data_IF_923426060280
#
_entry.id   IF_923426060280
#
_cell.length_a   1.000
_cell.length_b   1.000
_cell.length_c   1.000
_cell.angle_alpha   90.00
_cell.angle_beta   90.00
_cell.angle_gamma   90.00
#
_symmetry.space_group_name_H-M   'P 1'
#
loop_
_entity.id
_entity.type
_entity.pdbx_description
1 polymer ?
#
# COMPACT_ATOMS: atom_id res chain seq x y z
N UNK A 1 -43.66 -50.32 -49.94
CA UNK A 1 -42.14 -50.60 -49.22
C UNK A 1 -41.22 -50.30 -49.61
N UNK A 2 -40.97 -48.96 -49.62
CA UNK A 2 -39.73 -48.10 -49.00
C UNK A 2 -40.47 -46.75 -48.37
N UNK A 3 -40.04 -46.57 -47.37
CA UNK A 3 -40.03 -45.55 -46.07
C UNK A 3 -39.10 -44.05 -46.56
N UNK A 4 -40.19 -43.40 -46.89
CA UNK A 4 -39.22 -41.77 -46.91
C UNK A 4 -39.25 -41.41 -45.49
N UNK A 5 -37.69 -41.72 -44.51
CA UNK A 5 -37.91 -40.71 -43.07
C UNK A 5 -37.41 -39.85 -43.50
N UNK A 6 -38.45 -38.49 -43.02
CA UNK A 6 -38.08 -36.64 -42.93
C UNK A 6 -36.83 -36.94 -42.07
N UNK A 7 -35.93 -36.39 -42.83
CA UNK A 7 -34.18 -35.91 -42.37
C UNK A 7 -35.44 -34.34 -41.74
N UNK A 8 -36.04 -34.23 -40.35
CA UNK A 8 -35.90 -33.19 -39.99
C UNK A 8 -34.32 -32.21 -39.43
N UNK A 9 -33.81 -31.16 -40.37
CA UNK A 9 -32.98 -30.44 -39.91
C UNK A 9 -32.88 -29.60 -38.33
N UNK A 10 -32.16 -30.80 -37.46
CA UNK A 10 -31.81 -30.25 -36.77
C UNK A 10 -30.51 -29.03 -36.42
N UNK A 11 -31.80 -28.00 -36.36
CA UNK A 11 -31.19 -26.69 -35.97
C UNK A 11 -29.71 -26.74 -35.30
N UNK A 12 -28.74 -26.40 -35.00
CA UNK A 12 -27.70 -26.49 -34.28
C UNK A 12 -27.96 -26.09 -33.12
N UNK A 13 -28.41 -26.76 -31.88
CA UNK A 13 -28.40 -26.21 -30.82
C UNK A 13 -27.67 -25.09 -30.29
N UNK A 14 -28.23 -23.87 -30.27
CA UNK A 14 -27.39 -22.72 -29.91
C UNK A 14 -26.31 -22.79 -28.85
N UNK A 15 -25.38 -22.96 -29.17
CA UNK A 15 -23.84 -22.36 -28.41
C UNK A 15 -24.17 -21.99 -26.91
N UNK A 16 -24.51 -22.78 -26.13
CA UNK A 16 -25.04 -22.07 -24.71
C UNK A 16 -23.15 -21.20 -24.13
N UNK A 17 -23.88 -19.73 -23.69
CA UNK A 17 -23.79 -19.32 -23.20
C UNK A 17 -22.22 -19.49 -22.88
N UNK A 18 -21.08 -19.18 -23.97
CA UNK A 18 -19.39 -19.03 -23.38
C UNK A 18 -19.51 -17.83 -22.63
N UNK A 19 -19.81 -17.51 -21.40
CA UNK A 19 -19.42 -16.84 -19.93
C UNK A 19 -18.79 -15.11 -20.84
N UNK A 20 -19.67 -14.83 -21.13
CA UNK A 20 -19.43 -13.39 -21.96
C UNK A 20 -19.70 -12.21 -21.23
N UNK A 21 -18.42 -11.46 -20.78
CA UNK A 21 -18.51 -10.45 -20.09
C UNK A 21 -18.66 -9.14 -21.14
N UNK A 22 -19.80 -8.46 -20.64
CA UNK A 22 -20.32 -7.36 -20.98
C UNK A 22 -19.55 -6.10 -20.85
N UNK A 23 -19.13 -5.20 -21.30
CA UNK A 23 -18.67 -3.98 -21.17
C UNK A 23 -19.77 -3.07 -21.79
N UNK A 24 -20.12 -2.06 -21.57
CA UNK A 24 -20.46 -0.87 -22.02
C UNK A 24 -21.25 -1.02 -23.46
N UNK A 25 -22.12 -2.59 -23.63
CA UNK A 25 -22.23 -3.36 -24.61
C UNK A 25 -21.39 -3.99 -25.22
N UNK A 26 -20.21 -4.05 -25.58
CA UNK A 26 -19.12 -4.84 -25.90
C UNK A 26 -19.06 -6.08 -25.06
N UNK A 27 -19.16 -7.08 -26.25
CA UNK A 27 -19.13 -8.68 -25.58
C UNK A 27 -17.50 -9.18 -25.79
N UNK A 28 -17.08 -9.57 -24.64
CA UNK A 28 -15.35 -9.71 -24.32
C UNK A 28 -15.85 -11.30 -23.96
N UNK A 29 -15.16 -12.38 -25.05
CA UNK A 29 -14.93 -13.95 -25.14
C UNK A 29 -13.64 -13.67 -24.67
N UNK A 30 -13.28 -14.86 -23.35
CA UNK A 30 -12.50 -15.25 -22.58
C UNK A 30 -10.69 -14.87 -22.95
N UNK A 31 -10.94 -15.65 -24.79
CA UNK A 31 -9.76 -15.18 -25.36
C UNK A 31 -9.37 -13.74 -25.22
N UNK A 32 -10.60 -13.05 -25.48
CA UNK A 32 -10.02 -11.24 -25.30
C UNK A 32 -9.96 -10.72 -24.06
N UNK A 33 -10.87 -11.46 -22.87
CA UNK A 33 -9.91 -11.00 -21.51
C UNK A 33 -8.75 -11.08 -21.24
N UNK A 34 -8.35 -12.09 -21.60
CA UNK A 34 -6.93 -13.40 -21.52
C UNK A 34 -5.55 -11.89 -22.20
N UNK A 35 -5.84 -11.96 -23.32
CA UNK A 35 -5.18 -10.72 -23.61
C UNK A 35 -4.99 -9.47 -22.94
N UNK A 36 -6.31 -9.12 -22.86
CA UNK A 36 -6.06 -8.02 -22.05
C UNK A 36 -5.47 -7.20 -21.07
N UNK A 37 -5.55 -8.54 -19.86
CA UNK A 37 -5.03 -9.28 -18.96
C UNK A 37 -3.52 -9.58 -19.08
N UNK A 38 -2.98 -9.91 -20.15
CA UNK A 38 -1.37 -10.28 -20.28
C UNK A 38 -0.94 -8.33 -20.95
N UNK A 39 -1.75 -7.65 -21.38
CA UNK A 39 -1.38 -6.25 -21.90
C UNK A 39 -1.49 -5.70 -20.47
N UNK A 40 -2.77 -5.83 -19.94
CA UNK A 40 -2.38 -5.15 -18.43
C UNK A 40 -1.04 -5.07 -17.31
N UNK A 41 -0.83 -6.36 -17.40
CA UNK A 41 0.24 -6.92 -16.69
C UNK A 41 1.86 -6.73 -16.98
N UNK A 42 1.85 -6.53 -18.44
CA UNK A 42 3.35 -6.11 -18.93
C UNK A 42 3.64 -4.67 -18.51
N UNK A 43 2.14 -3.81 -18.85
CA UNK A 43 1.86 -2.28 -18.88
C UNK A 43 2.19 -2.05 -16.97
N UNK A 44 1.64 -2.86 -16.06
CA UNK A 44 2.32 -2.43 -14.84
C UNK A 44 3.97 -3.46 -14.22
N UNK A 45 4.22 -4.24 -14.93
CA UNK A 45 6.05 -4.41 -14.94
C UNK A 45 6.52 -3.61 -15.40
N UNK A 46 6.23 -2.60 -16.40
CA UNK A 46 7.09 -1.86 -17.28
C UNK A 46 7.10 -0.82 -16.80
N UNK A 47 5.86 0.02 -16.03
CA UNK A 47 5.67 0.88 -14.95
C UNK A 47 6.30 0.68 -13.44
N UNK A 48 6.40 -0.59 -12.81
CA UNK A 48 7.19 -0.73 -11.63
C UNK A 48 8.25 -1.02 -12.28
N UNK A 49 9.08 -1.72 -13.32
CA UNK A 49 10.28 -1.29 -13.61
C UNK A 49 10.99 0.59 -13.53
N UNK A 50 10.41 1.29 -14.48
CA UNK A 50 10.46 2.81 -14.76
C UNK A 50 10.91 3.32 -13.34
N UNK A 51 9.67 3.61 -12.56
CA UNK A 51 10.23 3.90 -10.86
C UNK A 51 11.16 3.13 -9.88
N UNK A 52 11.10 1.88 -10.36
CA UNK A 52 12.58 1.21 -9.91
C UNK A 52 13.88 2.20 -10.34
N UNK A 53 13.79 1.92 -11.89
CA UNK A 53 15.32 2.76 -12.04
C UNK A 53 15.47 3.99 -11.68
N UNK A 54 14.22 4.82 -11.73
CA UNK A 54 14.54 6.52 -11.12
C UNK A 54 14.10 6.27 -9.84
N UNK A 55 14.55 5.55 -9.03
CA UNK A 55 14.95 5.41 -7.37
C UNK A 55 16.46 5.48 -7.23
N UNK A 56 16.58 4.38 -8.11
CA UNK A 56 18.59 4.03 -8.18
C UNK A 56 18.93 5.22 -8.59
N UNK A 57 19.06 6.36 -9.17
CA UNK A 57 19.71 7.57 -10.11
C UNK A 57 19.27 8.51 -8.79
N UNK A 58 18.40 8.42 -7.73
CA UNK A 58 18.63 9.76 -6.45
C UNK A 58 19.85 9.37 -5.55
N UNK A 59 20.01 8.01 -5.46
CA UNK A 59 20.64 7.49 -4.61
C UNK A 59 22.03 7.53 -5.21
N UNK A 60 22.52 6.77 -6.78
CA UNK A 60 23.14 6.83 -7.29
C UNK A 60 23.97 9.19 -7.01
N UNK A 61 22.74 10.36 -7.62
CA UNK A 61 23.58 11.51 -6.87
C UNK A 61 23.57 11.99 -6.07
N UNK A 62 23.30 11.31 -5.14
CA UNK A 62 23.78 11.58 -3.28
C UNK A 62 24.93 10.89 -2.93
N UNK A 63 25.50 9.56 -3.56
CA UNK A 63 26.73 9.03 -3.22
C UNK A 63 27.92 9.95 -4.04
N UNK A 64 27.78 9.83 -5.99
CA UNK A 64 28.65 11.16 -6.38
C UNK A 64 28.93 12.29 -5.73
N UNK A 65 27.34 13.08 -4.94
CA UNK A 65 27.98 14.74 -4.45
C UNK A 65 28.76 14.04 -3.23
N UNK A 66 28.87 13.64 -2.46
CA UNK A 66 29.08 13.14 -0.95
C UNK A 66 30.68 13.04 -1.89
N UNK A 67 30.91 11.35 -2.36
CA UNK A 67 32.23 11.23 -3.03
C UNK A 67 33.17 12.45 -3.64
N UNK A 68 32.22 13.57 -4.56
CA UNK A 68 33.03 14.92 -5.13
C UNK A 68 33.59 15.59 -4.31
N UNK A 69 32.86 16.06 -3.27
CA UNK A 69 32.69 16.79 -2.04
C UNK A 69 34.13 16.58 -0.83
N UNK A 70 34.60 15.17 -0.39
CA UNK A 70 35.09 15.14 0.59
C UNK A 70 36.07 15.28 -0.12
N UNK A 71 36.81 14.70 -1.32
CA UNK A 71 38.20 15.34 -1.69
C UNK A 71 38.62 16.53 -1.69
N UNK A 72 37.38 17.63 -1.99
CA UNK A 72 37.25 18.98 -1.84
C UNK A 72 37.51 19.58 -0.64
N UNK A 73 36.79 19.04 0.55
CA UNK A 73 37.03 19.50 1.62
C UNK A 73 38.12 19.58 2.45
N UNK A 74 38.71 18.13 2.20
CA UNK A 74 40.23 17.77 2.86
C UNK A 74 41.04 18.52 1.99
N UNK A 75 40.75 18.88 0.56
CA UNK A 75 42.51 19.37 -0.22
C UNK A 75 43.25 20.26 0.31
N UNK A 76 42.67 21.56 0.94
CA UNK A 76 42.90 22.49 1.70
C UNK A 76 42.64 22.95 3.44
N UNK A 77 43.38 23.29 3.89
CA UNK A 77 43.46 23.51 5.50
C UNK A 77 42.24 24.25 5.73
N UNK A 78 42.24 25.66 4.77
CA UNK A 78 41.36 26.75 4.51
C UNK A 78 39.71 26.70 3.88
N UNK A 79 39.59 25.28 3.75
CA UNK A 79 38.30 24.76 2.92
C UNK A 79 37.50 24.80 3.62
N UNK A 80 35.88 25.23 3.58
CA UNK A 80 35.04 25.36 4.22
C UNK A 80 34.91 24.20 5.10
N UNK A 81 34.42 23.97 6.69
CA UNK A 81 33.93 22.86 6.90
C UNK A 81 32.48 22.87 6.72
N UNK A 82 31.79 23.97 6.84
CA UNK A 82 30.28 23.82 6.05
C UNK A 82 29.89 23.77 4.79
N UNK A 83 30.93 23.19 3.95
CA UNK A 83 30.02 22.41 2.87
C UNK A 83 29.69 20.97 2.91
N UNK A 84 30.06 20.52 3.98
CA UNK A 84 30.13 19.22 4.30
C UNK A 84 28.58 19.40 5.07
N UNK A 85 28.26 20.63 5.57
CA UNK A 85 26.63 20.66 6.16
C UNK A 85 25.63 20.90 5.00
N UNK A 86 26.27 21.56 3.77
CA UNK A 86 25.57 22.13 2.86
C UNK A 86 25.27 20.86 2.12
N UNK A 87 26.14 19.76 1.20
CA UNK A 87 25.83 18.39 1.38
C UNK A 87 25.08 17.32 2.26
N UNK A 88 25.26 17.53 3.20
CA UNK A 88 24.48 16.56 4.32
C UNK A 88 22.47 17.50 4.06
N UNK A 89 22.49 18.59 3.86
CA UNK A 89 21.13 19.05 3.18
C UNK A 89 20.39 18.63 2.27
N UNK A 90 21.58 18.36 1.15
CA UNK A 90 21.44 18.10 -0.28
C UNK A 90 20.82 16.31 -0.44
N UNK A 91 21.45 15.70 0.59
CA UNK A 91 21.40 14.14 0.34
C UNK A 91 20.08 14.36 1.23
N UNK A 92 19.73 15.05 2.59
CA UNK A 92 18.11 14.68 3.26
C UNK A 92 17.14 15.17 1.56
N UNK A 93 17.21 15.77 1.02
CA UNK A 93 16.88 16.77 0.25
C UNK A 93 16.64 15.25 -0.89
N UNK A 94 17.63 14.64 -1.15
CA UNK A 94 17.45 13.17 -2.43
C UNK A 94 16.74 11.93 -1.54
N UNK A 95 17.18 12.18 -0.63
CA UNK A 95 15.96 11.39 0.42
C UNK A 95 14.96 11.45 0.43
N UNK A 96 14.16 12.59 0.65
CA UNK A 96 12.90 13.20 0.47
C UNK A 96 11.90 12.89 -0.74
N UNK A 97 13.11 13.52 -1.90
CA UNK A 97 13.11 12.80 -3.43
C UNK A 97 12.67 11.45 -3.94
N UNK A 98 13.60 10.57 -3.08
CA UNK A 98 13.90 9.20 -3.32
C UNK A 98 12.30 8.82 -2.43
N UNK A 99 12.15 9.01 -1.30
CA UNK A 99 11.03 9.24 -0.59
C UNK A 99 9.73 8.74 -1.00
N UNK A 100 9.48 10.04 -1.70
CA UNK A 100 8.27 10.22 -2.59
C UNK A 100 8.51 9.58 -3.89
N UNK A 101 9.37 8.83 -4.12
CA UNK A 101 9.44 7.62 -5.63
C UNK A 101 8.79 6.38 -5.29
N UNK A 102 9.67 6.15 -3.88
CA UNK A 102 9.59 4.49 -3.59
C UNK A 102 8.10 4.25 -3.03
N UNK A 103 6.41 5.33 -2.68
CA UNK A 103 5.69 5.66 -2.53
C UNK A 103 5.30 4.79 -3.89
N UNK A 104 5.29 5.41 -4.95
CA UNK A 104 4.95 5.14 -6.46
C UNK A 104 5.51 3.99 -6.69
N UNK A 105 6.67 3.87 -6.77
CA UNK A 105 7.42 2.15 -6.82
C UNK A 105 6.16 1.01 -6.41
N UNK A 106 6.24 1.65 -4.77
CA UNK A 106 5.61 0.07 -3.95
C UNK A 106 4.07 0.00 -4.68
N UNK A 107 3.46 1.15 -4.77
CA UNK A 107 1.95 1.16 -5.66
C UNK A 107 1.52 0.01 -6.73
N UNK A 108 2.84 0.36 -7.96
CA UNK A 108 3.10 -0.34 -8.91
C UNK A 108 3.79 -2.70 -8.55
N UNK A 109 4.79 -1.83 -7.63
CA UNK A 109 5.07 -3.57 -7.12
C UNK A 109 3.63 -4.08 -6.41
N UNK A 110 3.19 -3.14 -5.77
CA UNK A 110 1.60 -4.03 -5.01
C UNK A 110 0.60 -4.88 -6.51
N UNK A 111 0.59 -3.31 -7.23
CA UNK A 111 -0.49 -4.34 -8.11
C UNK A 111 0.10 -5.53 -9.03
N UNK A 112 1.14 -5.44 -9.34
CA UNK A 112 1.80 -6.51 -10.03
C UNK A 112 2.15 -7.79 -9.01
N UNK A 113 1.82 -7.27 -7.93
CA UNK A 113 2.33 -8.56 -7.04
C UNK A 113 0.54 -9.19 -6.98
N UNK A 114 -0.25 -8.46 -6.61
CA UNK A 114 -1.66 -8.78 -6.54
C UNK A 114 -1.84 -9.84 -8.22
N UNK A 115 -1.36 -9.09 -9.20
CA UNK A 115 -1.52 -10.12 -10.43
C UNK A 115 -0.88 -11.65 -10.55
N UNK A 116 0.03 -11.25 -9.83
CA UNK A 116 1.39 -12.62 -9.54
C UNK A 116 0.46 -13.79 -8.89
N UNK A 117 -0.08 -13.44 -7.46
CA UNK A 117 0.00 -14.61 -6.63
C UNK A 117 -1.88 -14.63 -6.72
N UNK A 118 -2.84 -13.61 -7.27
CA UNK A 118 -4.27 -14.35 -6.95
C UNK A 118 -4.83 -14.28 -8.32
N UNK A 119 -4.22 -14.15 -9.50
CA UNK A 119 -4.40 -14.41 -10.91
C UNK A 119 -3.54 -16.14 -11.60
N UNK A 120 -2.16 -15.12 -11.69
CA UNK A 120 -1.05 -16.13 -12.97
C UNK A 120 -0.88 -17.36 -11.58
N UNK A 121 -0.52 -17.35 -10.42
CA UNK A 121 -0.50 -18.42 -10.30
C UNK A 121 -1.33 -19.19 -9.20
N UNK A 122 -2.83 -18.65 -9.62
CA UNK A 122 -4.37 -20.02 -9.14
C UNK A 122 -4.08 -20.01 -11.09
N UNK A 123 -3.84 -19.87 -12.16
CA UNK A 123 -3.80 -20.41 -13.30
C UNK A 123 -2.91 -21.53 -13.61
N UNK A 124 -1.77 -21.43 -12.56
CA UNK A 124 -0.52 -22.30 -12.23
C UNK A 124 -1.18 -23.68 -11.21
N UNK A 125 -1.64 -23.46 -10.32
CA UNK A 125 -1.62 -23.89 -9.14
C UNK A 125 -3.31 -24.57 -9.35
N UNK A 126 -3.45 -26.25 -9.48
CA UNK A 126 -5.10 -26.55 -9.04
C UNK A 126 -5.74 -26.46 -8.11
N UNK A 127 -6.70 -26.10 -7.59
CA UNK A 127 -7.77 -25.96 -8.82
C UNK A 127 -7.71 -24.89 -9.47
N UNK A 128 -7.40 -24.76 -10.88
CA UNK A 128 -7.20 -24.12 -11.69
C UNK A 128 -8.15 -22.62 -12.06
N UNK A 129 -8.47 -21.79 -10.77
CA UNK A 129 -9.65 -21.06 -10.90
C UNK A 129 -9.00 -19.76 -9.71
N UNK A 130 -8.76 -18.23 -10.33
CA UNK A 130 -8.76 -17.43 -9.16
C UNK A 130 -9.46 -17.17 -8.31
N UNK A 131 -9.25 -16.87 -6.72
CA UNK A 131 -9.93 -16.72 -5.94
C UNK A 131 -11.51 -15.33 -6.16
N UNK A 132 -12.22 -16.26 -5.86
CA UNK A 132 -13.41 -15.43 -5.84
C UNK A 132 -13.36 -13.61 -6.02
N UNK A 133 -12.23 -13.10 -4.96
CA UNK A 133 -12.33 -11.80 -5.10
C UNK A 133 -10.88 -11.11 -4.97
N UNK A 134 -10.18 -11.97 -6.04
CA UNK A 134 -9.04 -11.17 -6.69
C UNK A 134 -8.90 -9.81 -6.77
N UNK A 135 -9.98 -9.91 -8.11
CA UNK A 135 -10.44 -8.56 -8.85
C UNK A 135 -10.87 -7.58 -8.16
N UNK A 136 -11.57 -7.79 -6.93
CA UNK A 136 -12.08 -6.64 -6.57
C UNK A 136 -10.43 -5.88 -5.36
N UNK A 137 -9.70 -6.52 -5.16
CA UNK A 137 -8.41 -6.18 -4.61
C UNK A 137 -8.00 -5.00 -5.90
N UNK A 138 -7.58 -5.46 -6.86
CA UNK A 138 -7.29 -5.01 -8.27
C UNK A 138 -7.80 -3.44 -8.54
N UNK A 139 -9.19 -4.04 -8.59
CA UNK A 139 -10.25 -3.01 -8.97
C UNK A 139 -10.24 -1.91 -8.30
N UNK A 140 -10.60 -2.00 -6.93
CA UNK A 140 -10.41 -1.04 -5.53
C UNK A 140 -8.50 -0.17 -5.54
N UNK A 141 -7.93 -0.90 -6.31
CA UNK A 141 -6.77 -0.27 -5.99
C UNK A 141 -6.53 0.59 -7.56
N UNK A 142 -7.08 0.39 -8.53
CA UNK A 142 -7.32 1.21 -10.04
C UNK A 142 -8.58 1.86 -9.94
N UNK A 143 -9.55 2.02 -9.20
CA UNK A 143 -10.37 2.94 -8.81
C UNK A 143 -9.91 4.42 -7.74
N UNK A 144 -9.35 3.78 -6.81
CA UNK A 144 -8.88 4.32 -5.54
C UNK A 144 -7.59 4.12 -5.11
N UNK A 145 -6.92 4.83 -6.67
CA UNK A 145 -5.43 4.83 -6.34
C UNK A 145 -5.20 5.23 -4.92
N UNK A 146 -4.94 4.51 -3.66
CA UNK A 146 -4.40 5.30 -2.50
C UNK A 146 -3.02 4.20 -2.30
N UNK A 147 -1.77 5.48 -1.98
CA UNK A 147 -0.61 5.02 -1.48
C UNK A 147 -0.41 4.47 -0.11
N UNK A 148 -0.05 2.97 -0.26
CA UNK A 148 0.24 1.63 0.65
C UNK A 148 1.09 1.94 1.81
N UNK A 149 1.79 2.80 1.52
CA UNK A 149 2.77 3.05 2.71
C UNK A 149 2.66 4.94 2.74
N UNK A 150 2.81 5.16 4.15
CA UNK A 150 2.95 6.44 3.95
C UNK A 150 4.30 7.32 3.85
N UNK A 151 4.40 8.62 3.85
CA UNK A 151 5.65 9.52 3.40
C UNK A 151 6.89 9.38 4.45
N UNK A 152 6.86 9.24 5.90
CA UNK A 152 7.21 9.17 6.61
C UNK A 152 7.84 7.47 7.20
N UNK A 153 7.10 7.07 6.22
CA UNK A 153 7.68 5.73 6.15
C UNK A 153 8.47 5.15 4.89
N UNK A 154 8.09 5.67 3.87
CA UNK A 154 9.33 5.94 3.07
C UNK A 154 10.08 6.36 3.07
N UNK A 155 10.45 7.09 4.01
CA UNK A 155 11.79 8.15 5.11
C UNK A 155 12.45 7.52 5.46
N UNK A 156 11.47 6.30 6.03
CA UNK A 156 12.55 5.77 7.54
C UNK A 156 12.95 4.44 6.76
N UNK A 157 12.04 3.77 5.80
CA UNK A 157 12.78 2.97 5.34
C UNK A 157 13.98 3.08 4.28
N UNK A 158 13.86 3.94 3.24
CA UNK A 158 15.00 4.50 2.66
C UNK A 158 16.00 4.83 3.57
N UNK A 159 16.03 6.25 4.39
CA UNK A 159 17.12 6.20 5.42
C UNK A 159 18.04 4.86 6.04
N UNK A 160 17.17 4.23 6.35
CA UNK A 160 18.17 3.04 6.85
C UNK A 160 18.78 2.22 5.81
N UNK A 161 17.75 1.79 4.89
CA UNK A 161 18.62 0.75 3.38
C UNK A 161 19.58 1.33 3.31
N UNK A 162 19.87 2.76 2.80
CA UNK A 162 21.03 3.87 1.99
C UNK A 162 21.60 4.35 2.58
N UNK A 163 20.70 6.25 3.10
CA UNK A 163 20.97 7.10 3.76
C UNK A 163 21.67 6.99 4.73
N UNK A 164 21.59 5.80 6.09
CA UNK A 164 22.30 6.24 7.44
C UNK A 164 23.56 5.99 6.53
N UNK A 165 23.92 5.07 5.98
CA UNK A 165 25.84 5.00 5.61
C UNK A 165 26.02 6.66 5.02
N UNK A 166 25.44 7.27 4.37
CA UNK A 166 26.26 8.07 3.51
C UNK A 166 25.91 9.58 4.56
N UNK A 167 24.98 9.30 5.35
CA UNK A 167 25.02 10.50 6.48
C UNK A 167 25.76 10.53 7.76
N UNK A 168 25.93 9.41 8.06
CA UNK A 168 27.17 8.58 8.78
C UNK A 168 27.89 8.85 8.47
N UNK A 169 29.03 8.94 7.08
CA UNK A 169 29.95 9.35 7.03
C UNK A 169 30.46 10.85 6.38
N UNK A 170 29.65 11.09 6.28
CA UNK A 170 29.59 13.02 6.15
C UNK A 170 29.66 13.76 7.62
N UNK A 171 28.94 13.07 8.30
CA UNK A 171 29.21 13.36 10.11
C UNK A 171 30.81 13.12 10.49
N UNK A 172 31.20 11.85 10.22
CA UNK A 172 32.22 11.24 10.44
C UNK A 172 33.38 12.39 9.70
N UNK A 173 33.37 12.43 9.07
CA UNK A 173 34.16 13.49 7.86
C UNK A 173 34.02 14.99 8.30
N UNK A 174 32.69 15.54 8.61
CA UNK A 174 33.08 16.87 9.28
C UNK A 174 33.56 16.63 10.70
N UNK A 175 33.50 15.62 11.82
CA UNK A 175 34.02 15.82 13.08
C UNK A 175 35.08 15.29 12.73
N UNK A 176 35.97 14.64 11.24
CA UNK A 176 37.53 14.99 10.97
C UNK A 176 38.17 16.30 10.89
N UNK A 177 37.12 16.88 9.65
CA UNK A 177 37.73 18.30 9.41
C UNK A 177 37.77 18.97 10.39
N UNK A 178 37.09 18.92 11.52
CA UNK A 178 36.94 20.21 12.57
C UNK A 178 38.31 19.37 13.76
N UNK A 179 38.26 18.52 13.53
CA UNK A 179 39.76 17.82 14.67
C UNK A 179 40.67 17.76 13.92
N UNK A 180 40.99 17.98 12.78
CA UNK A 180 42.51 17.81 11.91
C UNK A 180 43.00 19.20 11.40
N UNK A 181 42.13 19.98 11.21
CA UNK A 181 42.05 21.66 10.32
C UNK A 181 41.94 22.25 10.80
N UNK A 182 42.42 23.47 11.14
CA UNK A 182 43.36 23.96 10.62
C UNK A 182 44.69 22.87 11.38
N UNK A 183 45.32 23.13 12.49
CA UNK A 183 45.96 21.82 13.00
C UNK A 183 45.34 21.06 14.21
N UNK A 184 45.82 20.04 14.16
CA UNK A 184 45.27 18.94 14.64
C UNK A 184 45.07 18.90 16.70
N UNK A 185 43.93 19.02 16.72
CA UNK A 185 43.45 19.17 18.45
C UNK A 185 42.14 18.03 18.51
N UNK A 186 42.88 17.74 20.37
CA UNK A 186 41.94 16.57 21.11
C UNK A 186 40.85 17.66 21.92
N UNK A 187 40.77 19.01 21.87
CA UNK A 187 40.00 19.86 23.03
C UNK A 187 39.23 19.76 22.20
N UNK A 188 37.82 19.65 22.86
CA UNK A 188 36.32 19.58 22.09
C UNK A 188 36.26 21.20 22.40
N UNK A 189 36.50 21.95 23.20
CA UNK A 189 35.99 23.19 23.01
C UNK A 189 36.82 23.77 21.62
N UNK A 190 37.87 23.88 21.75
CA UNK A 190 38.72 24.28 20.65
C UNK A 190 37.76 23.74 18.90
N UNK A 191 37.52 22.19 19.07
CA UNK A 191 36.72 21.86 17.99
C UNK A 191 35.21 22.42 18.04
N UNK A 192 34.85 23.06 18.82
CA UNK A 192 33.22 23.31 19.03
C UNK A 192 33.76 25.09 18.59
N UNK A 193 34.64 25.34 19.31
CA UNK A 193 34.83 26.71 18.21
C UNK A 193 35.03 26.73 16.91
N UNK A 194 35.84 25.85 16.61
CA UNK A 194 36.62 25.51 14.58
C UNK A 194 34.88 25.33 13.84
N UNK A 195 33.63 25.21 14.78
CA UNK A 195 32.27 24.47 14.22
C UNK A 195 31.68 26.63 13.61
N UNK A 196 32.34 27.31 14.42
CA UNK A 196 31.82 28.04 14.13
C UNK A 196 31.47 28.88 12.44
N UNK A 197 30.03 29.46 12.13
CA UNK A 197 30.18 29.51 10.40
C UNK A 197 29.79 31.24 10.31
N UNK A 198 30.82 31.87 9.89
CA UNK A 198 30.95 33.47 9.67
C UNK A 198 30.17 34.03 11.13
N UNK A 199 29.23 34.42 11.42
CA UNK A 199 28.61 35.57 12.80
C UNK A 199 27.95 33.87 13.44
N UNK A 200 27.84 32.84 13.10
CA UNK A 200 27.02 31.89 14.09
C UNK A 200 28.08 31.50 14.76
N UNK A 201 28.09 31.40 16.10
CA UNK A 201 28.95 30.52 17.35
C UNK A 201 28.93 28.91 17.07
N UNK A 202 30.24 28.51 17.04
CA UNK A 202 30.00 27.62 16.68
C UNK A 202 29.17 26.49 17.31
N UNK A 203 28.96 26.51 18.97
CA UNK A 203 28.33 25.91 19.81
C UNK A 203 26.87 25.55 19.42
N UNK A 204 26.37 27.19 18.54
CA UNK A 204 24.82 26.93 18.10
C UNK A 204 25.07 26.03 16.54
N UNK A 205 26.04 25.73 16.45
CA UNK A 205 26.12 24.77 14.69
C UNK A 205 26.26 23.92 15.43
N UNK A 206 27.16 23.13 16.05
CA UNK A 206 26.97 21.78 16.65
C UNK A 206 25.90 21.39 17.37
N UNK A 207 24.97 22.36 18.03
CA UNK A 207 24.02 21.81 18.76
C UNK A 207 22.86 21.42 17.52
N UNK A 208 22.54 22.62 16.25
CA UNK A 208 21.89 22.63 15.38
C UNK A 208 22.53 20.76 14.84
N UNK A 209 23.54 20.93 14.41
CA UNK A 209 23.37 19.33 13.50
C UNK A 209 23.66 18.05 14.27
N UNK A 210 23.75 18.26 15.87
CA UNK A 210 23.40 17.16 16.59
C UNK A 210 22.07 16.94 16.79
N UNK A 211 21.12 17.97 17.15
CA UNK A 211 19.85 17.44 16.87
C UNK A 211 19.07 17.53 15.64
N UNK A 212 19.42 17.92 14.51
CA UNK A 212 19.56 17.10 13.10
C UNK A 212 19.48 15.65 12.95
N UNK A 213 20.67 15.05 13.25
CA UNK A 213 21.02 13.92 13.72
C UNK A 213 20.85 12.96 14.47
N UNK A 214 20.41 13.42 15.40
CA UNK A 214 19.66 13.08 16.51
C UNK A 214 17.86 12.88 15.94
N UNK A 215 17.13 13.65 15.37
CA UNK A 215 16.30 13.05 14.68
C UNK A 215 16.15 11.89 13.47
N UNK A 216 17.26 12.45 12.96
CA UNK A 216 17.71 11.14 11.97
C UNK A 216 17.96 10.16 12.47
N UNK A 217 18.46 9.76 13.82
CA UNK A 217 18.93 8.46 14.19
C UNK A 217 17.54 8.08 14.73
N UNK A 218 17.16 9.22 15.41
CA UNK A 218 15.27 8.75 15.67
C UNK A 218 14.46 7.89 14.98
N UNK A 219 14.69 8.63 13.64
CA UNK A 219 13.83 7.99 12.44
C UNK A 219 14.36 6.40 12.44
N UNK A 220 15.61 6.50 12.31
CA UNK A 220 16.57 5.05 11.68
C UNK A 220 15.79 3.86 13.23
N UNK A 221 15.45 4.33 14.30
CA UNK A 221 15.58 3.18 14.93
C UNK A 221 14.23 3.17 15.27
N UNK A 222 12.96 4.33 14.86
CA UNK A 222 11.60 4.34 14.83
C UNK A 222 11.39 3.16 13.52
N UNK A 223 12.27 3.33 12.81
CA UNK A 223 12.23 2.36 11.17
C UNK A 223 12.45 1.07 11.91
N UNK A 224 13.38 0.90 12.55
CA UNK A 224 13.89 -0.29 13.27
C UNK A 224 13.15 -1.62 13.93
N UNK A 225 12.31 -0.98 14.96
CA UNK A 225 11.82 -1.31 16.01
C UNK A 225 10.55 -2.76 15.34
N UNK A 226 10.47 -3.98 15.82
CA UNK A 226 9.81 -5.01 15.11
C UNK A 226 8.25 -4.60 15.54
N UNK A 227 7.29 -4.94 14.62
CA UNK A 227 5.85 -4.63 14.45
C UNK A 227 5.13 -4.94 16.51
N UNK A 228 5.50 -5.64 17.06
CA UNK A 228 5.42 -6.41 18.19
C UNK A 228 5.70 -5.17 19.68
N UNK A 229 6.54 -4.10 19.47
CA UNK A 229 6.72 -3.21 20.24
C UNK A 229 6.03 -2.60 19.71
N UNK A 230 5.56 -2.14 18.96
CA UNK A 230 4.84 -0.56 18.57
C UNK A 230 3.50 -0.84 19.21
N UNK A 231 2.80 -1.51 20.17
CA UNK A 231 1.98 -1.27 20.98
C UNK A 231 2.18 -0.96 22.35
N UNK A 232 3.15 -1.70 22.63
CA UNK A 232 3.33 -1.78 24.03
C UNK A 232 4.35 -0.11 24.98
N UNK A 233 4.83 0.38 23.32
CA UNK A 233 5.02 1.99 24.10
C UNK A 233 3.84 2.95 24.33
N UNK A 234 3.13 2.24 24.08
CA UNK A 234 1.67 3.24 23.81
C UNK A 234 0.99 4.27 25.03
N UNK A 235 1.52 3.81 25.83
CA UNK A 235 1.14 4.13 27.57
C UNK A 235 1.41 5.98 27.39
N UNK A 236 1.18 5.95 28.71
CA UNK A 236 0.87 7.58 28.71
C UNK A 236 1.61 8.33 28.53
N UNK A 237 3.05 8.28 27.75
CA UNK A 237 4.09 9.55 27.23
C UNK A 237 3.95 9.35 25.92
N UNK A 238 2.65 9.45 25.57
CA UNK A 238 2.22 8.98 24.31
C UNK A 238 2.39 10.17 23.47
N UNK A 239 2.67 11.50 23.64
CA UNK A 239 2.90 12.85 22.93
C UNK A 239 3.97 12.48 21.29
N UNK A 240 4.33 11.07 21.10
CA UNK A 240 5.28 10.97 19.65
C UNK A 240 4.52 10.16 19.01
N UNK A 241 2.83 10.05 19.58
CA UNK A 241 2.79 8.79 18.93
C UNK A 241 1.74 9.22 17.58
N UNK A 242 1.71 10.56 17.49
CA UNK A 242 1.38 11.10 15.68
C UNK A 242 2.50 10.65 14.65
N UNK A 243 3.45 10.47 14.87
CA UNK A 243 4.66 9.34 14.40
C UNK A 243 5.02 8.27 14.44
N UNK A 244 3.86 7.18 15.02
CA UNK A 244 4.06 6.35 15.59
C UNK A 244 3.51 5.24 14.55
N UNK A 245 2.38 5.50 14.18
CA UNK A 245 2.04 4.39 12.80
C UNK A 245 2.51 4.29 11.68
N UNK A 246 3.60 4.67 10.98
CA UNK A 246 3.99 5.43 10.38
C UNK A 246 5.19 4.94 9.31
N UNK A 247 6.27 3.87 10.50
CA UNK A 247 7.49 3.91 9.87
C UNK A 247 7.62 2.53 9.34
N UNK A 248 6.57 1.21 9.95
CA UNK A 248 7.18 -0.16 9.57
C UNK A 248 6.17 -0.88 9.57
N UNK A 249 5.37 -0.84 8.32
CA UNK A 249 4.64 -2.12 8.13
C UNK A 249 5.56 -3.38 7.08
N UNK A 250 4.67 -3.90 6.33
CA UNK A 250 5.71 -5.51 5.56
C UNK A 250 5.92 -4.51 3.85
N UNK A 251 6.62 -4.76 3.48
CA UNK A 251 7.53 -4.63 2.16
C UNK A 251 6.20 -5.00 1.01
N UNK A 252 5.39 -5.68 1.01
CA UNK A 252 4.07 -5.42 0.29
C UNK A 252 3.25 -5.46 1.18
N UNK A 253 2.38 -4.29 1.35
CA UNK A 253 1.08 -4.37 2.16
C UNK A 253 0.15 -5.56 1.63
N UNK A 254 -0.08 -5.73 2.96
CA UNK A 254 -1.37 -6.88 2.54
C UNK A 254 -2.56 -6.48 1.97
N UNK A 255 -3.13 -6.83 1.02
CA UNK A 255 -4.59 -6.08 0.45
C UNK A 255 -5.48 -5.90 1.34
N UNK A 256 -5.94 -4.64 1.57
CA UNK A 256 -6.80 -4.12 2.90
C UNK A 256 -8.06 -4.42 2.17
N UNK A 257 -8.78 -5.61 2.58
CA UNK A 257 -9.89 -5.36 2.44
C UNK A 257 -10.96 -5.17 3.72
N UNK A 258 -11.67 -3.72 2.78
CA UNK A 258 -12.41 -3.43 3.73
C UNK A 258 -13.55 -4.29 3.55
N UNK A 259 -13.68 -4.87 4.73
CA UNK A 259 -14.85 -5.63 4.87
C UNK A 259 -16.46 -4.99 5.01
N UNK A 260 -17.51 -4.91 4.80
CA UNK A 260 -18.73 -3.82 5.15
C UNK A 260 -19.70 -4.91 5.55
N UNK A 261 -20.30 -4.31 6.32
CA UNK A 261 -21.58 -5.10 7.37
C UNK A 261 -22.34 -4.36 6.84
N UNK A 262 -23.52 -5.20 5.63
CA UNK A 262 -24.61 -4.72 4.97
C UNK A 262 -25.95 -5.14 5.56
N UNK A 263 -26.56 -4.55 6.88
CA UNK A 263 -27.93 -4.58 7.13
C UNK A 263 -29.04 -4.05 6.77
N UNK A 264 -29.48 -5.13 5.97
CA UNK A 264 -31.03 -5.11 5.01
C UNK A 264 -31.91 -4.71 5.81
N UNK A 265 -33.40 -4.31 6.08
CA UNK A 265 -34.53 -4.07 6.32
C UNK A 265 -35.58 -3.95 5.56
N UNK A 266 -35.74 -4.72 5.63
CA UNK A 266 -37.15 -5.18 4.55
C UNK A 266 -38.54 -6.36 4.97
N UNK A 267 -39.93 -5.93 4.41
CA UNK A 267 -40.64 -7.23 4.61
C UNK A 267 -40.27 -8.44 3.92
N UNK A 268 -39.59 -8.66 2.78
CA UNK A 268 -39.20 -9.84 2.27
C UNK A 268 -38.35 -10.25 2.37
N UNK A 269 -37.79 -10.99 3.51
CA UNK A 269 -36.45 -11.16 3.97
C UNK A 269 -35.72 -13.09 3.29
N UNK A 270 -37.10 -13.52 3.38
CA UNK A 270 -36.98 -14.59 2.48
C UNK A 270 -36.58 -14.32 0.73
N UNK A 271 -36.88 -13.21 0.25
CA UNK A 271 -36.85 -13.35 -1.11
C UNK A 271 -35.58 -12.83 -2.04
N UNK A 272 -35.32 -11.82 -0.31
CA UNK A 272 -34.03 -11.23 -0.52
C UNK A 272 -32.59 -11.95 -0.51
N UNK A 273 -32.79 -12.70 0.60
CA UNK A 273 -32.14 -13.62 0.97
C UNK A 273 -31.70 -14.76 -0.08
N UNK A 274 -32.65 -15.20 -0.52
CA UNK A 274 -32.07 -16.70 -1.74
C UNK A 274 -31.59 -15.35 -2.85
N UNK A 275 -32.18 -14.44 -3.21
CA UNK A 275 -30.97 -13.60 -4.03
C UNK A 275 -29.99 -13.62 -3.53
N UNK A 276 -29.56 -13.19 -2.41
CA UNK A 276 -28.04 -12.83 -2.22
C UNK A 276 -27.34 -13.90 -2.37
N UNK A 277 -28.08 -15.18 -1.80
CA UNK A 277 -27.58 -16.36 -1.93
C UNK A 277 -26.88 -16.87 -3.39
N UNK A 278 -27.84 -16.68 -4.28
CA UNK A 278 -27.23 -17.07 -5.62
C UNK A 278 -27.05 -16.45 -6.56
N UNK A 279 -27.13 -14.69 -6.56
CA UNK A 279 -26.58 -13.79 -7.48
C UNK A 279 -24.93 -13.56 -6.94
N UNK A 280 -24.86 -13.39 -5.26
CA UNK A 280 -23.87 -12.81 -4.61
C UNK A 280 -23.17 -13.92 -4.15
N UNK A 281 -23.85 -14.47 -4.10
CA UNK A 281 -22.68 -15.95 -3.08
C UNK A 281 -22.61 -15.60 -1.87
N UNK A 282 -23.31 -15.03 -1.48
CA UNK A 282 -23.09 -14.66 0.38
C UNK A 282 -24.01 -15.09 1.25
N UNK A 283 -23.34 -15.88 2.16
CA UNK A 283 -24.22 -16.09 3.10
C UNK A 283 -24.77 -14.99 3.87
N UNK A 284 -26.47 -15.29 4.49
CA UNK A 284 -27.26 -13.53 5.22
C UNK A 284 -27.40 -14.33 6.02
N UNK A 285 -27.60 -14.00 7.48
CA UNK A 285 -28.19 -14.18 9.05
C UNK A 285 -29.57 -13.41 8.76
N UNK A 286 -30.36 -14.16 9.08
CA UNK A 286 -32.02 -13.08 9.29
C UNK A 286 -32.09 -12.85 10.90
N UNK A 287 -32.17 -11.68 11.01
CA UNK A 287 -32.48 -11.54 12.51
C UNK A 287 -34.46 -10.67 12.75
N UNK A 288 -35.20 -11.24 13.78
CA UNK A 288 -36.76 -11.03 13.75
C UNK A 288 -36.57 -9.64 14.09
N UNK A 289 -37.45 -8.20 13.10
CA UNK A 289 -37.56 -7.00 14.04
C UNK A 289 -38.78 -6.58 13.55
N UNK A 290 -39.40 -5.23 14.33
CA UNK A 290 -40.46 -5.10 14.37
C UNK A 290 -40.58 -3.49 14.16
N UNK A 291 -41.31 -2.94 13.66
CA UNK A 291 -40.83 -1.39 13.43
C UNK A 291 -42.12 -0.84 14.43
N UNK A 292 -41.08 0.00 15.62
CA UNK A 292 -41.59 0.76 16.19
C UNK A 292 -42.42 1.85 15.88
N UNK A 293 -42.30 2.24 15.05
CA UNK A 293 -43.47 3.66 14.30
C UNK A 293 -44.33 2.66 13.60
N UNK A 294 -44.31 1.79 13.09
CA UNK A 294 -45.65 0.90 12.11
C UNK A 294 -46.25 -0.23 13.24
N UNK A 295 -45.40 -0.59 13.86
CA UNK A 295 -46.03 -2.18 14.47
C UNK A 295 -45.88 -3.06 13.92
N UNK A 296 -45.10 -3.13 12.56
CA UNK A 296 -45.10 -4.10 11.24
C UNK A 296 -43.66 -5.39 11.61
N UNK A 297 -43.94 -6.19 11.50
CA UNK A 297 -42.94 -7.29 11.76
C UNK A 297 -42.13 -7.02 10.30
N UNK A 298 -40.91 -7.07 10.27
CA UNK A 298 -39.60 -6.76 9.65
C UNK A 298 -38.53 -7.50 9.89
N UNK A 299 -38.18 -8.19 8.39
CA UNK A 299 -36.60 -9.17 8.76
C UNK A 299 -35.72 -8.15 9.08
N UNK A 300 -34.36 -8.21 9.30
CA UNK A 300 -33.42 -7.78 9.33
C UNK A 300 -32.42 -8.66 9.04
N UNK A 301 -31.48 -8.51 7.83
CA UNK A 301 -31.06 -9.28 7.45
C UNK A 301 -29.49 -8.97 6.95
N UNK A 302 -28.41 -9.66 7.89
CA UNK A 302 -27.38 -9.28 7.80
C UNK A 302 -26.46 -9.79 6.94
N UNK A 303 -25.50 -9.22 6.53
CA UNK A 303 -24.15 -9.69 5.14
C UNK A 303 -22.95 -8.99 5.32
N UNK A 304 -22.06 -10.03 5.21
CA UNK A 304 -20.98 -9.37 5.03
C UNK A 304 -20.43 -9.25 3.91
N UNK A 305 -19.89 -8.31 3.30
CA UNK A 305 -19.64 -8.09 1.71
C UNK A 305 -18.36 -7.17 1.62
N UNK A 306 -17.51 -7.39 0.75
CA UNK A 306 -16.24 -6.62 0.74
C UNK A 306 -17.27 -4.91 -0.18
N UNK A 307 -16.31 -4.12 0.06
CA UNK A 307 -16.81 -2.62 -0.75
C UNK A 307 -16.81 -2.32 -2.03
N UNK A 308 -16.75 -3.21 -2.38
CA UNK A 308 -17.10 -3.65 -4.69
C UNK A 308 -18.54 -4.21 -4.28
N UNK A 309 -18.44 -5.18 -3.51
CA UNK A 309 -19.80 -6.24 -3.47
C UNK A 309 -21.22 -5.17 -3.29
N UNK A 310 -20.80 -4.05 -2.42
CA UNK A 310 -21.48 -3.20 -2.24
C UNK A 310 -22.88 -2.82 -3.23
N UNK A 311 -22.40 -2.13 -4.28
CA UNK A 311 -23.02 -2.05 -5.55
C UNK A 311 -23.82 -3.09 -6.07
N UNK A 312 -23.69 -4.14 -5.89
CA UNK A 312 -24.15 -5.58 -6.77
C UNK A 312 -25.17 -5.48 -5.78
N UNK A 313 -25.01 -5.64 -4.16
CA UNK A 313 -26.06 -5.97 -3.48
C UNK A 313 -26.91 -4.61 -3.09
N UNK A 314 -26.66 -4.06 -3.34
CA UNK A 314 -27.69 -2.74 -3.31
C UNK A 314 -28.73 -2.49 -4.58
N UNK A 315 -27.99 -3.33 -6.04
CA UNK A 315 -29.04 -3.98 -7.05
C UNK A 315 -29.72 -4.71 -6.80
N UNK A 316 -29.37 -5.94 -6.16
CA UNK A 316 -30.31 -6.71 -6.06
C UNK A 316 -31.59 -6.57 -4.86
N UNK A 317 -31.26 -6.04 -3.85
CA UNK A 317 -31.99 -5.93 -2.78
C UNK A 317 -33.20 -4.35 -3.04
N UNK A 318 -32.61 -3.40 -4.08
CA UNK A 318 -33.79 -2.48 -4.85
C UNK A 318 -34.24 -3.02 -6.06
N UNK A 319 -33.83 -4.29 -6.92
CA UNK A 319 -34.72 -5.40 -7.47
C UNK A 319 -35.99 -5.80 -6.88
N UNK A 320 -35.54 -6.34 -5.02
CA UNK A 320 -36.61 -7.54 -4.90
C UNK A 320 -37.81 -6.57 -3.87
N UNK A 321 -36.98 -6.23 -3.36
CA UNK A 321 -38.12 -4.89 -2.57
C UNK A 321 -37.61 -3.29 -2.72
N UNK A 322 -38.21 -2.61 -3.41
CA UNK A 322 -38.18 -0.96 -3.50
C UNK A 322 -38.83 -0.18 -2.23
N UNK A 323 -38.89 -1.15 -0.76
CA UNK A 323 -39.43 -0.53 0.21
C UNK A 323 -38.16 -0.47 1.02
N UNK A 324 -37.27 -1.48 0.92
CA UNK A 324 -36.11 -1.61 1.40
C UNK A 324 -35.38 -0.63 2.00
N UNK A 325 -34.50 -0.76 3.15
CA UNK A 325 -33.38 0.33 2.94
C UNK A 325 -32.17 -0.58 3.77
N UNK A 326 -31.18 -0.15 3.59
CA UNK A 326 -29.79 -0.90 3.50
C UNK A 326 -28.75 0.05 4.70
N UNK A 327 -28.33 -0.35 5.71
CA UNK A 327 -27.37 0.61 5.96
C UNK A 327 -26.13 -0.62 6.12
N UNK A 328 -25.00 0.24 5.38
CA UNK A 328 -24.01 -0.03 5.73
C UNK A 328 -22.84 0.08 6.04
N UNK A 329 -21.82 -0.05 7.13
CA UNK A 329 -21.43 0.01 8.13
C UNK A 329 -19.77 -0.80 7.84
N UNK A 330 -18.62 -0.18 8.44
CA UNK A 330 -17.24 -1.00 7.77
C UNK A 330 -16.94 -2.14 9.45
N UNK A 331 -16.55 -3.08 8.57
CA UNK A 331 -16.36 -4.23 9.99
C UNK A 331 -14.71 -3.69 9.88
N UNK A 332 -13.92 -4.14 11.20
CA UNK A 332 -12.84 -4.09 11.14
C UNK A 332 -12.10 -5.63 10.91
N UNK A 333 -12.85 -6.79 11.24
CA UNK A 333 -11.98 -7.56 10.75
C UNK A 333 -13.33 -8.56 10.26
N UNK A 334 -13.74 -9.64 8.82
CA UNK A 334 -14.32 -10.90 9.49
C UNK A 334 -13.45 -11.96 8.89
N UNK A 335 -13.86 -12.71 9.26
CA UNK A 335 -12.90 -14.15 9.04
C UNK A 335 -14.21 -15.19 9.01
N UNK A 336 -14.02 -16.21 8.19
CA UNK A 336 -14.73 -17.10 7.17
C UNK A 336 -15.03 -17.54 6.39
N UNK A 337 -15.70 -18.08 5.27
CA UNK A 337 -15.23 -19.52 4.56
C UNK A 337 -15.91 -18.02 3.41
N UNK A 338 -15.16 -17.49 2.49
CA UNK A 338 -15.01 -16.41 1.28
C UNK A 338 -14.61 -15.00 2.44
N UNK A 339 -13.92 -14.88 2.92
CA UNK A 339 -12.95 -14.15 4.12
C UNK A 339 -11.99 -14.69 4.19
N UNK A 340 -10.80 -13.75 5.44
CA UNK A 340 -10.00 -14.28 5.57
C UNK A 340 -10.17 -15.65 6.32
N UNK A 341 -8.85 -16.64 6.07
CA UNK A 341 -9.17 -18.01 7.46
C UNK A 341 -8.68 -17.44 8.38
N UNK A 342 -9.12 -18.23 9.06
CA UNK A 342 -9.00 -18.55 10.92
C UNK A 342 -7.36 -18.75 11.37
N UNK A 343 -6.69 -19.62 10.51
CA UNK A 343 -5.36 -20.10 10.27
C UNK A 343 -4.79 -18.29 10.14
N UNK A 344 -3.41 -18.36 10.72
CA UNK A 344 -2.05 -17.70 10.30
C UNK A 344 -1.54 -18.75 9.16
N UNK A 345 -1.13 -17.78 7.96
CA UNK A 345 0.07 -18.42 7.14
C UNK A 345 1.11 -19.43 7.97
N UNK A 346 1.23 -20.78 7.78
CA UNK A 346 2.09 -21.37 8.27
C UNK A 346 3.40 -21.18 7.60
#
# INVERSE_FOLDING_TARGET
>A
MTEQTERRDAEPVGEEDTCTWTFRGYRLDLAHFTTAMVHFYRGEVTRANTWRTRLDATTTWAVVTVGATLPFVFSAPQNPHFVLLLVFLLVLTFLYIEARRYRYYVLWSYRVRLMETDFFAAMLAPPFHPSSDWADHLVESLLQPTFPITRWEAIGRRFRRNYVWLTGLVLVSWMAKLAFHPEPTRDGAVMIGRAAVGHIPGAWVVAAVGVIYGVVAALAVAASLPSGWREALSGPLGLLSGLRGRVAGPLVPEPCRREQLATIITSRGQQVASRLLTELGRGVTALEGTGVYTGEARDVLLCAVTEVQVGHLEEIVRRADSEAFIIVSPAEEVRGKGFRSFEAPS
#
